data_IF_583552707138
#
_entry.id   IF_583552707138
#
_cell.length_a   1.000
_cell.length_b   1.000
_cell.length_c   1.000
_cell.angle_alpha   90.00
_cell.angle_beta   90.00
_cell.angle_gamma   90.00
#
_symmetry.space_group_name_H-M   'P 1'
#
loop_
_entity.id
_entity.type
_entity.pdbx_description
1 polymer ?
#
# COMPACT_ATOMS: atom_id res chain seq x y z
N UNK A 1 36.98 5.50 -14.08
CA UNK A 1 36.04 5.43 -14.74
C UNK A 1 35.01 4.74 -14.20
N UNK A 2 33.62 5.43 -12.80
CA UNK A 2 32.76 4.65 -12.59
C UNK A 2 31.98 4.08 -13.94
N UNK A 3 31.95 2.73 -13.88
CA UNK A 3 30.23 1.81 -14.58
C UNK A 3 29.42 2.40 -13.70
N UNK A 4 29.08 3.43 -14.72
CA UNK A 4 26.73 3.56 -14.54
C UNK A 4 26.48 2.03 -14.18
N UNK A 5 26.32 1.46 -12.91
CA UNK A 5 25.37 0.15 -12.93
C UNK A 5 23.94 0.78 -13.64
N UNK A 6 23.74 -0.43 -14.85
CA UNK A 6 22.29 -0.10 -15.24
C UNK A 6 20.92 -0.16 -13.93
N UNK A 7 20.43 0.54 -13.93
CA UNK A 7 19.11 0.25 -13.00
C UNK A 7 18.43 -0.98 -13.56
N UNK A 8 18.22 -2.05 -12.08
CA UNK A 8 17.70 -3.42 -12.88
C UNK A 8 16.22 -2.95 -12.79
N UNK A 9 15.62 -3.53 -14.13
CA UNK A 9 14.17 -3.13 -14.85
C UNK A 9 12.97 -3.49 -13.57
N UNK A 10 11.94 -3.07 -14.11
CA UNK A 10 10.52 -3.48 -13.49
C UNK A 10 10.25 -4.46 -13.65
N UNK A 11 10.02 -5.66 -12.84
CA UNK A 11 9.37 -6.82 -13.53
C UNK A 11 7.54 -6.95 -13.77
N UNK A 12 7.07 -7.47 -13.76
CA UNK A 12 5.61 -7.60 -13.87
C UNK A 12 5.27 -7.88 -12.89
N UNK A 13 6.24 -8.31 -11.81
CA UNK A 13 5.45 -8.67 -9.94
C UNK A 13 5.75 -7.09 -9.39
N UNK A 14 6.93 -6.42 -10.35
CA UNK A 14 6.76 -5.10 -9.62
C UNK A 14 5.47 -4.12 -10.04
N UNK A 15 4.96 -4.22 -11.28
CA UNK A 15 3.97 -3.52 -11.69
C UNK A 15 2.30 -4.02 -11.25
N UNK A 16 2.45 -5.52 -10.58
CA UNK A 16 1.45 -6.19 -10.23
C UNK A 16 1.26 -5.36 -8.64
N UNK A 17 2.62 -5.20 -8.10
CA UNK A 17 2.24 -4.44 -6.67
C UNK A 17 1.77 -2.94 -6.79
N UNK A 18 2.56 -3.03 -7.75
CA UNK A 18 1.53 -1.25 -7.63
C UNK A 18 0.27 -0.94 -8.07
N UNK A 19 -0.51 -2.27 -8.86
CA UNK A 19 -1.58 -1.93 -9.51
C UNK A 19 -2.81 -2.58 -8.02
N UNK A 20 -2.28 -3.01 -7.06
CA UNK A 20 -2.55 -3.78 -6.29
C UNK A 20 -2.70 -2.44 -5.16
N UNK A 21 -1.03 -1.95 -5.44
CA UNK A 21 -0.53 -0.66 -4.32
C UNK A 21 -2.27 0.42 -4.48
N UNK A 22 -2.84 0.92 -5.65
CA UNK A 22 -3.53 1.47 -6.61
C UNK A 22 -4.62 1.20 -6.09
N UNK A 23 -5.12 0.52 -6.42
CA UNK A 23 -6.78 0.07 -5.93
C UNK A 23 -6.82 -0.20 -4.23
N UNK A 24 -6.29 -0.36 -3.42
CA UNK A 24 -6.12 0.04 -2.24
C UNK A 24 -5.77 1.40 -1.97
N UNK A 25 -5.35 2.20 -2.29
CA UNK A 25 -5.08 3.83 -2.41
C UNK A 25 -6.05 4.55 -2.90
N UNK A 26 -6.84 4.09 -3.54
CA UNK A 26 -7.86 4.45 -4.30
C UNK A 26 -9.48 4.24 -3.56
N UNK A 27 -9.64 3.30 -2.73
CA UNK A 27 -10.47 2.83 -2.03
C UNK A 27 -10.32 3.83 -0.72
N UNK A 28 -8.97 3.69 -0.08
CA UNK A 28 -9.57 4.80 0.99
C UNK A 28 -8.94 5.79 0.34
N UNK A 29 -8.85 6.42 -0.21
CA UNK A 29 -8.60 7.81 -0.60
C UNK A 29 -10.18 8.17 -0.94
N UNK A 30 -11.34 7.22 -1.73
CA UNK A 30 -12.39 7.89 -1.13
C UNK A 30 -13.24 7.49 -0.15
N UNK A 31 -12.46 6.91 0.41
CA UNK A 31 -13.23 6.27 2.23
C UNK A 31 -12.83 7.36 2.92
N UNK A 32 -11.69 8.13 2.97
CA UNK A 32 -11.38 9.26 3.50
C UNK A 32 -12.32 10.73 2.89
N UNK A 33 -12.50 10.65 1.65
CA UNK A 33 -13.07 12.06 1.08
C UNK A 33 -14.47 11.84 1.84
N UNK A 34 -14.78 10.62 1.69
CA UNK A 34 -15.98 10.64 1.94
C UNK A 34 -16.71 11.11 3.81
N UNK A 35 -15.77 10.73 4.49
CA UNK A 35 -16.05 10.97 5.76
C UNK A 35 -15.80 12.29 5.83
N UNK A 36 -14.35 13.41 5.28
CA UNK A 36 -14.33 14.53 5.72
C UNK A 36 -15.10 15.16 5.33
N UNK A 37 -16.19 14.93 4.02
CA UNK A 37 -16.74 15.59 3.49
C UNK A 37 -18.37 16.12 4.50
N UNK A 38 -18.22 15.72 5.34
CA UNK A 38 -19.04 15.65 6.19
C UNK A 38 -18.91 15.96 7.62
N UNK A 39 -17.05 15.62 7.81
CA UNK A 39 -16.60 16.24 9.31
C UNK A 39 -14.90 16.54 8.55
N UNK A 40 -14.80 17.79 8.77
CA UNK A 40 -13.01 17.65 8.45
C UNK A 40 -11.85 17.31 9.64
N UNK A 41 -12.99 16.99 10.42
CA UNK A 41 -11.92 16.45 11.87
C UNK A 41 -12.10 15.02 12.17
N UNK A 42 -12.44 14.23 11.11
CA UNK A 42 -13.15 12.98 11.50
C UNK A 42 -12.02 11.99 11.67
N UNK A 43 -11.37 11.47 12.53
CA UNK A 43 -10.48 10.79 12.66
C UNK A 43 -9.59 9.57 11.27
N UNK A 44 -10.97 8.81 11.64
CA UNK A 44 -11.03 8.11 10.69
C UNK A 44 -10.55 8.39 9.19
N UNK A 45 -11.20 9.24 8.84
CA UNK A 45 -11.04 10.38 7.57
C UNK A 45 -9.62 10.91 7.21
N UNK A 46 -8.88 11.05 8.06
CA UNK A 46 -7.87 11.46 8.35
C UNK A 46 -6.97 10.38 7.93
N UNK A 47 -6.91 9.50 8.78
CA UNK A 47 -6.35 7.93 8.63
C UNK A 47 -6.63 7.20 7.33
N UNK A 48 -7.80 7.09 6.99
CA UNK A 48 -7.97 6.72 5.24
C UNK A 48 -7.30 7.69 4.14
N UNK A 49 -6.95 9.32 4.51
CA UNK A 49 -6.18 9.35 3.85
C UNK A 49 -4.82 9.70 3.78
N UNK A 50 -4.44 9.52 5.11
CA UNK A 50 -2.59 8.91 5.28
C UNK A 50 -2.71 8.01 4.54
N UNK A 51 -3.03 7.01 4.92
CA UNK A 51 -3.17 5.49 4.36
C UNK A 51 -3.00 5.87 2.83
N UNK A 52 -4.22 6.18 2.16
CA UNK A 52 -4.00 6.79 0.56
C UNK A 52 -2.45 7.31 0.00
N UNK A 53 -1.94 8.18 1.16
CA UNK A 53 -0.88 9.10 0.68
C UNK A 53 0.14 8.29 0.98
N UNK A 54 0.17 7.31 1.84
CA UNK A 54 1.16 6.04 1.94
C UNK A 54 1.31 5.39 1.15
N UNK A 55 0.30 4.58 0.32
CA UNK A 55 0.20 3.85 -0.93
C UNK A 55 0.77 4.50 -2.07
N UNK A 56 0.48 5.91 -2.15
CA UNK A 56 1.00 6.50 -3.57
C UNK A 56 2.50 6.77 -3.26
N UNK A 57 2.38 7.18 -2.15
CA UNK A 57 4.31 7.15 -2.04
C UNK A 57 4.90 6.01 -2.35
N UNK A 58 4.23 4.91 -1.93
CA UNK A 58 4.97 3.71 -1.97
C UNK A 58 5.26 3.45 -3.91
N UNK A 59 3.86 3.76 -4.32
CA UNK A 59 4.00 3.50 -6.22
C UNK A 59 5.11 4.81 -6.50
N UNK A 60 4.94 5.88 -6.31
CA UNK A 60 6.15 6.98 -6.92
C UNK A 60 7.41 6.41 -6.44
N UNK A 61 7.87 5.77 -5.13
CA UNK A 61 9.03 5.18 -5.02
C UNK A 61 9.55 4.16 -5.68
N UNK A 62 8.61 3.00 -5.90
CA UNK A 62 8.56 2.00 -6.17
C UNK A 62 9.13 2.21 -8.12
N UNK A 63 8.18 3.13 -8.65
CA UNK A 63 8.36 3.31 -9.89
C UNK A 63 9.63 4.57 -10.79
N UNK A 64 10.00 5.15 -9.30
CA UNK A 64 10.92 6.70 -9.48
C UNK A 64 12.42 6.28 -8.62
N UNK A 65 12.29 5.91 -7.78
CA UNK A 65 13.69 5.33 -6.37
C UNK A 65 14.41 4.77 -7.37
N UNK A 66 15.90 4.95 -6.56
CA UNK A 66 17.17 4.14 -6.91
C UNK A 66 16.37 2.72 -6.31
N UNK A 67 17.48 1.45 -6.68
CA UNK A 67 17.07 0.38 -6.18
C UNK A 67 17.40 0.10 -4.40
N UNK A 68 17.69 1.07 -4.06
CA UNK A 68 18.46 1.19 -2.74
C UNK A 68 16.71 1.75 -1.72
N UNK A 69 16.34 2.79 -2.84
CA UNK A 69 15.11 3.19 -2.54
C UNK A 69 14.04 2.48 -2.13
N UNK A 70 13.79 2.04 -3.36
CA UNK A 70 12.54 0.94 -4.09
C UNK A 70 12.99 0.01 -3.15
N UNK A 71 13.86 -0.94 -2.50
CA UNK A 71 14.15 -2.14 -1.75
C UNK A 71 13.08 -1.89 -0.04
N UNK A 72 13.54 -0.51 0.09
CA UNK A 72 13.30 -0.27 1.44
C UNK A 72 12.08 0.35 1.83
N UNK A 73 11.20 0.60 0.19
CA UNK A 73 9.51 1.24 0.22
C UNK A 73 9.28 -0.49 0.03
N UNK A 74 9.31 -1.31 -0.38
CA UNK A 74 8.93 -2.46 -0.72
C UNK A 74 9.14 -3.13 0.71
N UNK A 75 10.37 -2.84 1.66
CA UNK A 75 10.35 -3.64 2.93
C UNK A 75 9.19 -2.93 3.35
N UNK A 76 9.14 -1.52 3.63
CA UNK A 76 8.51 -0.90 4.10
C UNK A 76 6.53 -1.15 4.52
N UNK A 77 6.58 -1.68 3.07
CA UNK A 77 4.92 -2.09 2.57
C UNK A 77 4.19 -3.06 3.30
N UNK A 78 5.40 -3.90 3.34
CA UNK A 78 4.58 -4.83 4.14
C UNK A 78 4.00 -4.83 5.46
N UNK A 79 4.92 -4.06 6.73
CA UNK A 79 4.54 -3.52 8.12
C UNK A 79 3.26 -2.51 7.76
N UNK A 80 3.42 -1.44 6.54
CA UNK A 80 2.19 -0.45 6.74
C UNK A 80 0.90 -1.42 6.04
N UNK A 81 1.08 -2.07 5.04
CA UNK A 81 0.05 -3.13 4.28
C UNK A 81 -0.56 -4.27 5.59
N UNK A 82 -0.14 -4.87 6.47
CA UNK A 82 -0.46 -5.55 7.20
C UNK A 82 -1.21 -4.96 8.40
N UNK A 83 -0.24 -4.02 8.81
CA UNK A 83 -0.74 -3.21 10.16
C UNK A 83 -2.25 -2.41 10.24
N UNK A 84 -2.84 -2.21 8.08
CA UNK A 84 -4.23 -2.28 8.01
C UNK A 84 -5.26 -2.99 8.38
N UNK A 85 -4.40 -4.28 7.72
CA UNK A 85 -5.70 -5.30 8.36
C UNK A 85 -5.84 -5.67 9.33
N UNK A 86 -4.79 -5.80 10.37
CA UNK A 86 -4.50 -5.88 11.66
C UNK A 86 -5.79 -4.78 12.41
N UNK A 87 -5.88 -3.73 12.56
CA UNK A 87 -5.91 -2.16 12.17
C UNK A 87 -7.69 -2.29 12.27
N UNK A 88 -8.02 -2.70 10.83
CA UNK A 88 -9.03 -3.13 10.68
C UNK A 88 -10.03 -3.96 11.34
N UNK A 89 -9.44 -5.12 11.75
CA UNK A 89 -9.81 -6.28 12.13
C UNK A 89 -10.27 -5.88 13.44
N UNK A 90 -9.12 -4.91 14.17
CA UNK A 90 -9.44 -4.48 16.07
C UNK A 90 -10.42 -3.23 15.75
N UNK A 91 -10.46 -2.51 15.01
CA UNK A 91 -11.55 -1.07 14.78
C UNK A 91 -13.07 -1.58 14.82
N UNK A 92 -13.09 -2.90 13.57
CA UNK A 92 -14.38 -3.26 13.41
C UNK A 92 -15.13 -4.85 14.16
N UNK A 93 -14.21 -4.95 15.01
CA UNK A 93 -14.98 -6.51 15.66
C UNK A 93 -16.23 -6.23 16.49
N UNK A 94 -17.44 -6.80 16.01
CA UNK A 94 -17.21 -8.70 15.10
C UNK A 94 -17.31 -7.93 13.81
N UNK A 95 -18.00 -7.10 13.39
CA UNK A 95 -18.37 -6.31 12.10
C UNK A 95 -17.85 -6.38 11.08
N UNK A 96 -16.46 -7.56 11.02
CA UNK A 96 -15.39 -7.46 10.06
C UNK A 96 -15.82 -7.49 8.62
N UNK A 97 -17.14 -8.28 8.43
CA UNK A 97 -17.81 -8.71 7.18
C UNK A 97 -18.76 -7.92 6.27
N UNK A 98 -18.09 -6.52 6.20
CA UNK A 98 -18.75 -5.64 5.52
C UNK A 98 -18.19 -5.57 3.84
N UNK A 99 -18.66 -5.65 2.81
CA UNK A 99 -18.42 -6.13 1.47
C UNK A 99 -17.09 -5.04 1.17
N UNK A 100 -17.40 -3.64 1.62
CA UNK A 100 -16.03 -3.14 0.78
C UNK A 100 -14.65 -3.34 1.51
N UNK A 101 -14.97 -3.67 2.95
CA UNK A 101 -13.60 -3.93 3.79
C UNK A 101 -13.34 -5.25 3.51
N UNK A 102 -14.15 -6.28 3.32
CA UNK A 102 -13.76 -7.59 2.45
C UNK A 102 -12.54 -7.77 1.52
N UNK A 103 -13.35 -6.74 0.44
CA UNK A 103 -12.26 -6.71 -0.99
C UNK A 103 -11.29 -6.13 -0.80
N UNK A 104 -11.42 -4.92 0.17
CA UNK A 104 -10.12 -4.20 0.38
C UNK A 104 -9.09 -5.11 1.16
N UNK A 105 -9.26 -5.92 1.84
CA UNK A 105 -8.60 -7.04 2.76
C UNK A 105 -7.95 -7.98 2.36
N UNK A 106 -8.66 -8.54 1.09
CA UNK A 106 -8.19 -9.50 0.26
C UNK A 106 -7.40 -8.39 -0.79
N UNK A 107 -7.54 -7.77 -1.60
CA UNK A 107 -6.46 -6.69 -2.26
C UNK A 107 -5.39 -6.93 -1.19
N UNK A 108 -5.51 -6.32 -0.22
CA UNK A 108 -3.98 -5.88 0.80
C UNK A 108 -3.25 -7.26 1.08
N UNK A 109 -3.89 -8.28 1.65
CA UNK A 109 -3.01 -9.78 1.53
C UNK A 109 -2.82 -10.21 0.54
N UNK A 110 -2.70 -10.24 -1.03
CA UNK A 110 -2.27 -9.81 -1.73
C UNK A 110 -1.09 -9.11 -2.47
N UNK A 111 -1.07 -8.18 -1.92
CA UNK A 111 -0.09 -6.96 -1.84
C UNK A 111 0.83 -7.07 -1.36
N UNK A 112 0.74 -7.65 -0.04
CA UNK A 112 1.64 -8.29 1.25
C UNK A 112 2.27 -9.61 0.94
N UNK A 113 0.93 -10.51 -0.29
CA UNK A 113 2.45 -11.63 -1.13
C UNK A 113 3.21 -11.20 -1.74
N UNK A 114 2.87 -10.31 -2.68
CA UNK A 114 3.74 -9.66 -3.37
C UNK A 114 4.95 -9.19 -3.38
N UNK A 115 5.01 -8.25 -2.04
CA UNK A 115 5.63 -7.17 -1.37
C UNK A 115 6.62 -8.36 -0.96
N UNK A 116 6.57 -9.52 0.05
CA UNK A 116 7.10 -10.86 0.58
C UNK A 116 7.99 -11.11 -0.49
N UNK A 117 7.20 -11.22 -2.30
CA UNK A 117 8.17 -12.32 -2.68
C UNK A 117 9.45 -11.90 -3.74
N UNK A 118 8.93 -9.92 -3.79
CA UNK A 118 9.66 -8.84 -3.97
C UNK A 118 11.35 -8.65 -3.14
N UNK A 119 10.17 -8.32 -2.18
CA UNK A 119 11.87 -8.88 -1.00
C UNK A 119 12.43 -9.39 -0.99
N UNK A 120 12.35 -10.62 -0.82
CA UNK A 120 13.12 -12.04 -1.27
C UNK A 120 14.06 -12.45 -2.50
N UNK A 121 13.60 -11.68 -3.36
CA UNK A 121 13.93 -12.13 -4.70
C UNK A 121 15.15 -10.60 -4.98
N UNK A 122 14.75 -9.85 -3.83
CA UNK A 122 15.61 -8.41 -4.08
C UNK A 122 17.02 -8.23 -3.42
N UNK A 123 17.01 -9.54 -2.29
CA UNK A 123 17.73 -9.87 -1.11
C UNK A 123 19.13 -10.84 -1.54
#
# INVERSE_FOLDING_TARGET
MATSAARPDLTRLDYLGVVLAAITGLLHLVLGAVALSSNLADPFGLAFIAAAAGFAAGIVTVLRGSEQTRRRAILLGIPFTAGQIVLYVALNWPNIFGVTGVVDKLVQLALVAVLVVLYRRES
#
